data_IF_789011755645
#
_entry.id   IF_789011755645
#
_cell.length_a   1.000
_cell.length_b   1.000
_cell.length_c   1.000
_cell.angle_alpha   90.00
_cell.angle_beta   90.00
_cell.angle_gamma   90.00
#
_symmetry.space_group_name_H-M   'P 1'
#
loop_
_entity.id
_entity.type
_entity.pdbx_description
1 polymer ?
#
# COMPACT_ATOMS: atom_id res chain seq x y z
N UNK A 1 -9.59 20.97 -20.48
CA UNK A 1 -10.15 19.89 -19.79
C UNK A 1 -8.78 18.66 -19.54
N UNK A 2 -8.76 18.23 -18.12
CA UNK A 2 -7.20 17.17 -18.17
C UNK A 2 -7.44 15.90 -18.67
N UNK A 3 -6.84 14.95 -19.43
CA UNK A 3 -6.73 13.87 -19.45
C UNK A 3 -7.00 12.56 -17.84
N UNK A 4 -8.10 12.01 -17.84
CA UNK A 4 -8.69 11.42 -16.46
C UNK A 4 -8.15 9.93 -16.63
N UNK A 5 -7.74 9.24 -15.37
CA UNK A 5 -7.86 7.90 -15.37
C UNK A 5 -8.61 7.44 -14.00
N UNK A 6 -9.84 6.92 -13.81
CA UNK A 6 -9.78 5.82 -12.53
C UNK A 6 -9.28 4.71 -12.33
N UNK A 7 -8.22 4.81 -10.90
CA UNK A 7 -7.66 3.40 -10.53
C UNK A 7 -8.63 2.94 -9.65
N UNK A 8 -9.32 1.50 -9.78
CA UNK A 8 -10.00 0.91 -8.96
C UNK A 8 -9.31 -0.35 -8.92
N UNK A 9 -9.60 -0.76 -7.72
CA UNK A 9 -9.58 -2.66 -8.15
C UNK A 9 -10.78 -3.71 -7.09
N UNK A 10 -10.42 -4.30 -7.59
CA UNK A 10 -11.19 -5.85 -7.36
C UNK A 10 -11.49 -5.88 -5.79
N UNK A 11 -10.70 -5.61 -5.33
CA UNK A 11 -10.87 -5.88 -3.63
C UNK A 11 -9.51 -4.84 -2.89
N UNK A 12 -9.40 -5.49 -1.76
CA UNK A 12 -8.15 -4.75 -0.78
C UNK A 12 -7.00 -5.20 -1.25
N UNK A 13 -5.41 -4.11 -0.94
CA UNK A 13 -4.49 -4.44 -1.08
C UNK A 13 -3.73 -5.02 -2.71
N UNK A 14 -4.92 -5.04 -3.80
CA UNK A 14 -4.29 -5.46 -4.67
C UNK A 14 -3.10 -4.43 -5.47
N UNK A 15 -2.95 -3.26 -4.49
CA UNK A 15 -2.03 -2.82 -5.19
C UNK A 15 -2.69 -0.94 -5.98
N UNK A 16 -3.93 -0.45 -5.60
CA UNK A 16 -4.15 0.76 -6.69
C UNK A 16 -3.03 1.40 -6.12
N UNK A 17 -2.76 2.29 -4.87
CA UNK A 17 -2.05 3.08 -4.24
C UNK A 17 0.02 2.83 -5.33
N UNK A 18 0.15 1.54 -5.35
CA UNK A 18 1.53 1.65 -6.24
C UNK A 18 1.56 2.20 -7.83
N UNK A 19 -0.15 1.77 -8.31
CA UNK A 19 -0.86 1.51 -9.27
C UNK A 19 -0.31 3.24 -9.58
N UNK A 20 -0.94 4.04 -8.84
CA UNK A 20 -1.27 5.59 -8.88
C UNK A 20 0.06 6.26 -8.84
N UNK A 21 0.90 5.54 -7.92
CA UNK A 21 2.49 6.51 -8.29
C UNK A 21 3.03 5.75 -9.18
N UNK A 22 3.22 4.72 -9.33
CA UNK A 22 3.50 4.54 -11.16
C UNK A 22 2.96 5.13 -12.39
N UNK A 23 1.76 5.80 -12.37
CA UNK A 23 1.18 6.20 -13.42
C UNK A 23 1.54 7.87 -13.18
N UNK A 24 1.45 8.06 -12.07
CA UNK A 24 2.06 9.72 -12.04
C UNK A 24 3.41 10.07 -12.33
N UNK A 25 4.44 8.79 -11.94
CA UNK A 25 5.38 8.88 -12.02
C UNK A 25 5.99 9.28 -13.60
N UNK A 26 5.24 8.11 -14.58
CA UNK A 26 4.82 8.01 -15.89
C UNK A 26 4.62 9.37 -16.89
N UNK A 27 3.57 9.90 -16.10
CA UNK A 27 2.50 11.12 -16.72
C UNK A 27 3.33 12.25 -16.29
N UNK A 28 4.14 12.53 -15.44
CA UNK A 28 5.04 13.46 -15.35
C UNK A 28 5.64 13.87 -16.30
N UNK A 29 6.41 12.76 -16.93
CA UNK A 29 7.54 12.83 -17.77
C UNK A 29 7.17 13.48 -19.02
N UNK A 30 5.67 13.11 -19.29
CA UNK A 30 5.00 13.31 -20.62
C UNK A 30 4.11 14.96 -20.16
N UNK A 31 3.42 14.78 -19.22
CA UNK A 31 2.35 16.62 -18.83
C UNK A 31 3.03 17.32 -18.23
N UNK A 32 2.76 18.52 -18.05
CA UNK A 32 3.31 19.69 -17.17
C UNK A 32 2.68 19.42 -15.63
N UNK A 33 1.91 19.34 -16.11
CA UNK A 33 0.92 19.43 -14.41
C UNK A 33 0.28 17.83 -14.71
N UNK A 34 0.37 17.16 -13.52
CA UNK A 34 -0.26 15.72 -13.23
C UNK A 34 -1.25 16.35 -12.00
N UNK A 35 -1.81 15.69 -11.47
CA UNK A 35 -3.03 15.89 -10.53
C UNK A 35 -3.29 14.54 -9.63
N UNK A 36 -3.91 15.02 -8.32
CA UNK A 36 -4.60 13.57 -7.82
C UNK A 36 -5.59 13.63 -7.17
N UNK A 37 -6.18 12.82 -7.29
CA UNK A 37 -7.68 12.84 -6.42
C UNK A 37 -7.98 11.48 -5.14
N UNK A 38 -8.26 11.41 -4.51
CA UNK A 38 -8.87 10.00 -3.22
C UNK A 38 -10.32 10.86 -2.95
N UNK A 39 -11.52 10.23 -4.04
CA UNK A 39 -12.91 10.68 -3.70
C UNK A 39 -13.39 10.60 -2.74
N UNK A 40 -13.55 9.31 -2.14
CA UNK A 40 -13.71 8.94 -0.61
C UNK A 40 -12.42 8.36 0.41
N UNK A 41 -12.15 9.34 1.21
CA UNK A 41 -10.79 8.93 1.84
C UNK A 41 -11.48 8.41 3.32
N UNK A 42 -11.43 6.68 3.08
CA UNK A 42 -11.69 5.48 4.38
C UNK A 42 -10.32 6.03 5.69
N UNK A 43 -9.53 6.25 5.21
CA UNK A 43 -8.70 6.31 6.10
C UNK A 43 -7.54 7.79 6.99
N UNK A 44 -8.21 8.74 7.47
CA UNK A 44 -8.19 10.27 7.77
C UNK A 44 -7.10 10.04 8.57
N UNK A 45 -6.10 10.71 8.18
CA UNK A 45 -4.73 11.43 8.99
C UNK A 45 -4.60 12.69 8.95
N UNK A 46 -4.21 13.39 9.65
CA UNK A 46 -4.08 15.17 9.60
C UNK A 46 -2.28 14.94 8.93
N UNK A 47 -2.63 16.21 8.11
CA UNK A 47 -1.19 16.58 6.94
C UNK A 47 -1.74 18.20 6.85
N UNK A 48 -0.56 18.60 7.45
CA UNK A 48 -0.52 20.31 7.21
C UNK A 48 -1.55 20.95 7.36
N UNK A 49 -2.35 20.16 9.14
CA UNK A 49 -3.20 20.66 9.56
C UNK A 49 -5.08 19.96 9.37
N UNK A 50 -4.70 19.66 8.47
CA UNK A 50 -6.09 18.95 7.68
C UNK A 50 -5.92 18.02 7.71
N UNK A 51 -7.01 17.79 8.20
CA UNK A 51 -7.50 16.19 7.60
C UNK A 51 -7.89 15.61 6.54
N UNK A 52 -7.09 14.62 5.48
CA UNK A 52 -7.36 13.96 4.59
C UNK A 52 -7.12 12.37 4.31
N UNK A 53 -6.88 11.72 3.38
CA UNK A 53 -6.86 10.93 3.26
C UNK A 53 -5.29 10.79 3.15
N UNK A 54 -4.65 9.27 3.67
CA UNK A 54 -3.41 8.58 3.64
C UNK A 54 -2.74 8.73 2.42
N UNK A 55 -3.47 7.91 1.49
CA UNK A 55 -2.74 8.00 0.11
C UNK A 55 -2.95 8.73 -0.99
N UNK A 56 -3.81 10.14 -0.53
CA UNK A 56 -3.59 11.82 -0.63
C UNK A 56 -2.67 12.23 -0.31
N UNK A 57 -2.19 12.15 1.39
CA UNK A 57 -0.83 12.70 1.80
C UNK A 57 0.29 12.22 1.21
N UNK A 58 0.34 10.57 1.12
CA UNK A 58 1.52 10.26 0.27
C UNK A 58 1.77 10.97 -0.96
N UNK A 59 0.75 11.25 -1.78
CA UNK A 59 0.82 11.37 -3.21
C UNK A 59 0.98 12.78 -3.30
N UNK A 60 0.70 13.25 -2.26
CA UNK A 60 0.41 15.28 -2.35
C UNK A 60 2.33 15.06 -2.21
N UNK A 61 3.31 14.54 -1.03
CA UNK A 61 4.59 14.73 -0.95
C UNK A 61 5.38 14.23 -1.77
N UNK A 62 5.18 13.25 -2.40
CA UNK A 62 6.07 12.26 -3.04
C UNK A 62 6.17 13.32 -4.57
N UNK A 63 4.81 13.99 -5.30
CA UNK A 63 4.70 14.30 -6.21
C UNK A 63 4.77 16.10 -5.82
N UNK A 64 5.00 16.78 -5.20
CA UNK A 64 4.93 17.79 -4.40
C UNK A 64 3.71 18.47 -4.95
N UNK A 65 2.55 18.23 -4.46
CA UNK A 65 1.09 18.85 -4.99
C UNK A 65 0.46 19.53 -3.65
N UNK A 66 1.29 19.86 -2.67
CA UNK A 66 1.00 20.27 -1.68
C UNK A 66 -0.07 21.46 -1.78
N UNK A 67 0.37 22.39 -3.07
CA UNK A 67 -0.60 23.61 -3.36
C UNK A 67 -2.04 22.72 -3.74
N UNK A 68 -2.48 21.80 -3.88
CA UNK A 68 -3.85 21.41 -4.65
C UNK A 68 -3.61 20.23 -3.41
N UNK A 69 -3.72 20.40 -2.18
CA UNK A 69 -4.30 19.24 -1.25
C UNK A 69 -5.76 19.85 -0.47
N UNK A 70 -6.20 20.99 -1.04
CA UNK A 70 -7.31 21.14 -0.56
C UNK A 70 -8.44 20.30 -1.62
N UNK A 71 -8.18 19.92 -3.22
CA UNK A 71 -9.14 19.00 -3.47
C UNK A 71 -8.92 18.11 -3.40
N UNK A 72 -7.51 17.25 -3.28
CA UNK A 72 -7.44 15.80 -3.62
C UNK A 72 -7.72 14.98 -2.84
N UNK A 73 -8.36 15.69 -1.72
CA UNK A 73 -9.32 14.51 -0.75
C UNK A 73 -10.61 14.97 0.24
N UNK A 74 -11.89 15.33 -0.87
CA UNK A 74 -12.90 15.76 -0.96
C UNK A 74 -13.86 15.23 0.47
N UNK A 75 -13.83 13.88 0.08
CA UNK A 75 -15.03 13.59 0.84
C UNK A 75 -13.93 12.55 2.34
N UNK A 76 -13.75 12.62 3.58
CA UNK A 76 -12.87 12.00 3.94
C UNK A 76 -14.24 11.32 5.52
N UNK A 77 -14.13 10.34 5.61
CA UNK A 77 -15.07 9.82 6.61
C UNK A 77 -13.80 9.44 8.21
N UNK A 78 -15.12 9.90 8.74
CA UNK A 78 -14.82 10.10 10.79
C UNK A 78 -15.06 8.65 10.87
N UNK A 79 -14.85 8.35 12.33
CA UNK A 79 -15.59 7.28 13.11
C UNK A 79 -16.95 7.54 13.36
N UNK A 80 -18.03 7.05 12.85
CA UNK A 80 -18.97 7.32 13.28
C UNK A 80 -20.17 7.82 12.24
N UNK A 81 -19.46 8.28 11.27
CA UNK A 81 -20.22 9.18 9.85
C UNK A 81 -21.23 8.01 8.99
N UNK A 82 -20.81 6.92 9.08
CA UNK A 82 -21.46 5.54 8.28
C UNK A 82 -22.75 5.77 9.46
N UNK A 83 -23.21 5.75 10.45
CA UNK A 83 -24.35 5.86 11.13
C UNK A 83 -25.08 7.44 11.23
N UNK A 84 -24.41 8.06 11.26
CA UNK A 84 -25.00 9.47 11.17
C UNK A 84 -25.79 10.17 10.01
N UNK A 85 -25.56 8.93 9.11
CA UNK A 85 -25.87 9.07 7.70
C UNK A 85 -27.25 8.40 7.37
N UNK A 86 -26.59 7.03 8.44
CA UNK A 86 -28.10 6.17 7.97
C UNK A 86 -29.26 7.02 8.65
N UNK A 87 -29.01 7.66 9.63
CA UNK A 87 -29.87 8.25 11.43
C UNK A 87 -30.41 9.84 10.23
N UNK A 88 -29.98 10.16 9.06
CA UNK A 88 -30.31 11.18 8.44
C UNK A 88 -29.62 12.60 8.80
N UNK A 89 -28.76 12.14 9.81
CA UNK A 89 -28.01 13.57 10.19
C UNK A 89 -27.13 14.22 9.46
N UNK A 90 -26.76 13.41 8.46
CA UNK A 90 -25.77 13.84 7.25
C UNK A 90 -26.74 13.37 5.96
N UNK A 91 -25.85 14.64 4.63
CA UNK A 91 -26.29 14.03 3.22
C UNK A 91 -25.43 13.73 2.63
N UNK A 92 -25.89 12.28 1.66
CA UNK A 92 -24.89 12.19 0.66
C UNK A 92 -24.98 13.55 -0.61
N UNK A 93 -26.13 14.44 -0.50
CA UNK A 93 -25.77 15.14 -1.69
C UNK A 93 -24.30 16.14 -1.55
N UNK A 94 -24.35 16.55 -0.14
CA UNK A 94 -23.32 17.34 0.47
C UNK A 94 -21.96 17.03 -0.21
N UNK A 95 -21.95 15.36 -0.04
CA UNK A 95 -20.82 14.63 -0.16
C UNK A 95 -20.70 14.68 -1.78
N UNK A 96 -21.29 14.47 -2.48
CA UNK A 96 -21.43 14.56 -4.07
C UNK A 96 -21.01 15.71 -4.56
N UNK A 97 -21.65 17.13 -3.71
CA UNK A 97 -21.21 18.07 -4.17
C UNK A 97 -19.87 18.68 -3.96
N UNK A 98 -18.80 18.18 -3.19
CA UNK A 98 -17.99 18.39 -2.67
C UNK A 98 -17.23 17.65 -3.57
N UNK A 99 -17.41 16.21 -3.91
CA UNK A 99 -16.55 15.46 -4.93
C UNK A 99 -16.67 16.53 -6.14
N UNK A 100 -17.71 16.54 -6.70
CA UNK A 100 -17.89 17.31 -8.34
C UNK A 100 -17.17 18.62 -8.46
N UNK A 101 -17.21 19.59 -7.11
CA UNK A 101 -16.53 20.85 -6.92
C UNK A 101 -14.52 20.82 -6.86
N UNK A 102 -14.47 19.75 -6.50
CA UNK A 102 -13.09 19.29 -6.17
C UNK A 102 -12.41 18.98 -7.31
N UNK A 103 -13.16 17.96 -8.39
CA UNK A 103 -13.08 17.39 -9.76
C UNK A 103 -12.73 18.21 -10.61
N UNK A 104 -13.60 19.29 -10.86
CA UNK A 104 -13.40 20.40 -11.35
C UNK A 104 -12.27 21.58 -11.58
N UNK A 105 -12.20 21.79 -9.97
CA UNK A 105 -11.17 22.22 -9.57
C UNK A 105 -10.04 21.97 -10.24
N UNK A 106 -9.53 20.70 -9.77
CA UNK A 106 -8.31 19.95 -10.25
C UNK A 106 -8.17 20.16 -11.62
N UNK A 107 -9.36 19.54 -12.74
CA UNK A 107 -9.54 19.55 -14.11
C UNK A 107 -9.00 20.83 -14.35
N UNK A 108 -9.16 21.51 -14.21
CA UNK A 108 -8.74 23.60 -14.66
C UNK A 108 -6.97 23.21 -14.44
N UNK A 109 -6.19 22.47 -13.12
CA UNK A 109 -5.47 22.89 -12.54
C UNK A 109 -3.80 21.78 -13.24
N UNK A 110 -4.67 20.97 -13.90
CA UNK A 110 -3.64 19.44 -14.23
C UNK A 110 -4.14 19.16 -15.78
N UNK A 111 -2.91 18.52 -16.18
CA UNK A 111 -2.96 18.18 -17.92
C UNK A 111 -3.70 17.01 -17.84
N UNK A 112 -3.39 15.92 -16.79
CA UNK A 112 -3.50 14.53 -16.27
C UNK A 112 -4.00 14.79 -14.77
N UNK A 113 -5.34 13.46 -14.42
CA UNK A 113 -5.66 13.41 -13.58
C UNK A 113 -5.57 11.97 -13.37
N UNK A 114 -5.28 11.60 -11.94
CA UNK A 114 -5.34 10.06 -11.38
C UNK A 114 -6.78 10.42 -10.62
N UNK A 115 -7.59 9.83 -10.10
CA UNK A 115 -8.50 9.51 -9.80
C UNK A 115 -8.64 8.04 -8.72
N UNK A 116 -8.32 8.05 -7.47
CA UNK A 116 -8.08 6.76 -6.89
C UNK A 116 -9.05 6.28 -5.74
N UNK A 117 -10.20 5.52 -6.20
CA UNK A 117 -10.84 4.77 -5.81
C UNK A 117 -10.43 4.53 -4.44
N UNK A 118 -11.43 4.00 -3.01
CA UNK A 118 -11.89 3.15 -2.33
C UNK A 118 -11.57 1.64 -1.83
N UNK A 119 -11.09 0.72 -1.97
CA UNK A 119 -11.29 -0.94 -1.23
C UNK A 119 -11.69 -1.24 -3.06
N UNK A 120 -12.62 -1.87 -3.05
CA UNK A 120 -13.23 -2.65 -4.16
C UNK A 120 -14.29 -1.64 -4.83
N UNK A 121 -15.04 -2.17 -5.68
CA UNK A 121 -16.27 -1.20 -6.60
C UNK A 121 -17.37 -0.92 -5.73
N UNK A 122 -17.85 -1.38 -4.83
CA UNK A 122 -18.98 -0.79 -4.26
C UNK A 122 -18.45 -0.24 -2.98
N UNK A 123 -17.38 0.31 -3.01
CA UNK A 123 -16.59 0.66 -1.40
C UNK A 123 -17.57 2.33 -1.73
N UNK A 124 -18.03 2.74 -0.64
CA UNK A 124 -18.83 4.15 -0.84
C UNK A 124 -20.36 4.16 -0.88
N UNK A 125 -21.04 3.13 -1.41
CA UNK A 125 -22.08 2.42 -1.64
C UNK A 125 -22.95 3.35 -0.53
N UNK A 126 -22.84 3.34 0.96
CA UNK A 126 -23.71 4.09 1.86
C UNK A 126 -23.84 5.59 1.77
N UNK A 127 -22.54 5.90 0.77
CA UNK A 127 -23.06 7.59 0.74
C UNK A 127 -23.69 7.66 -0.38
N UNK A 128 -23.96 6.87 -1.34
CA UNK A 128 -24.48 6.84 -2.70
C UNK A 128 -23.26 7.19 -4.05
N UNK A 129 -21.50 7.08 -3.25
CA UNK A 129 -20.81 6.99 -3.59
C UNK A 129 -19.57 6.29 -4.38
N UNK A 130 -20.39 4.85 -4.81
CA UNK A 130 -19.29 3.78 -5.09
C UNK A 130 -18.32 4.06 -5.83
N UNK A 131 -17.39 3.59 -5.72
CA UNK A 131 -16.22 3.75 -6.90
C UNK A 131 -17.02 3.44 -8.14
N UNK A 132 -17.69 2.86 -8.68
CA UNK A 132 -18.30 2.63 -10.43
C UNK A 132 -18.92 3.94 -10.46
N UNK A 133 -20.04 4.65 -9.30
CA UNK A 133 -20.75 5.63 -9.19
C UNK A 133 -20.59 6.89 -9.37
N UNK A 134 -18.72 7.19 -8.87
CA UNK A 134 -17.66 8.24 -9.03
C UNK A 134 -17.10 7.68 -10.29
N UNK A 135 -16.66 7.09 -10.82
CA UNK A 135 -16.13 6.94 -12.06
C UNK A 135 -16.95 7.67 -12.85
N UNK A 136 -18.26 7.28 -12.89
CA UNK A 136 -19.20 7.34 -14.30
C UNK A 136 -18.99 8.64 -14.22
N UNK A 137 -19.41 10.01 -12.61
CA UNK A 137 -19.68 11.11 -12.19
C UNK A 137 -18.84 12.40 -13.06
N UNK A 138 -17.44 11.29 -13.03
CA UNK A 138 -16.46 12.32 -13.02
C UNK A 138 -15.83 12.07 -14.81
N UNK A 139 -17.03 11.03 -15.18
CA UNK A 139 -16.27 11.11 -16.85
C UNK A 139 -15.19 10.34 -16.98
N UNK A 140 -14.54 9.54 -15.89
CA UNK A 140 -13.16 8.97 -15.91
C UNK A 140 -13.00 7.45 -16.67
N UNK A 141 -12.95 6.93 -18.00
CA UNK A 141 -12.14 5.46 -17.30
C UNK A 141 -11.59 5.12 -16.64
N UNK A 142 -11.70 3.63 -16.19
CA UNK A 142 -11.13 2.92 -15.50
C UNK A 142 -10.64 2.05 -15.57
N UNK A 143 -8.98 2.25 -14.70
CA UNK A 143 -8.22 0.84 -14.55
C UNK A 143 -8.06 0.45 -13.64
N UNK A 144 -8.96 -1.04 -13.65
CA UNK A 144 -9.05 -1.92 -12.60
C UNK A 144 -8.02 -2.87 -12.17
N UNK A 145 -7.66 -2.79 -11.17
CA UNK A 145 -5.93 -3.39 -10.87
C UNK A 145 -6.32 -4.86 -10.17
N UNK A 146 -6.58 -6.14 -10.08
CA UNK A 146 -6.53 -7.22 -9.51
C UNK A 146 -5.30 -8.23 -8.93
N UNK A 147 -6.13 -9.01 -8.58
CA UNK A 147 -4.41 -9.87 -8.10
C UNK A 147 -5.11 -11.30 -7.87
N UNK A 148 -4.41 -12.21 -7.61
CA UNK A 148 -4.27 -13.81 -7.36
C UNK A 148 -4.02 -14.37 -8.75
N UNK A 149 -4.80 -15.79 -8.82
CA UNK A 149 -4.01 -16.64 -9.80
C UNK A 149 -5.62 -16.65 -10.73
N UNK A 150 -5.59 -17.31 -11.78
CA UNK A 150 -6.15 -16.94 -13.09
C UNK A 150 -7.50 -16.77 -12.88
N UNK A 151 -8.33 -18.48 -12.24
CA UNK A 151 -9.66 -18.15 -12.22
C UNK A 151 -10.26 -17.32 -11.37
N UNK A 152 -9.19 -17.11 -10.01
CA UNK A 152 -9.87 -16.04 -9.40
C UNK A 152 -9.54 -14.86 -9.71
N UNK A 153 -9.12 -13.66 -10.80
CA UNK A 153 -8.87 -12.98 -11.45
C UNK A 153 -10.34 -12.83 -12.00
N UNK A 154 -10.80 -13.55 -13.26
CA UNK A 154 -11.58 -13.39 -13.95
C UNK A 154 -12.93 -13.72 -13.34
N UNK A 155 -13.13 -14.26 -12.18
CA UNK A 155 -14.20 -13.90 -11.05
C UNK A 155 -14.19 -13.02 -10.55
N UNK A 156 -13.24 -12.62 -9.77
CA UNK A 156 -13.42 -11.25 -9.29
C UNK A 156 -13.60 -9.81 -10.54
N UNK A 157 -13.07 -9.75 -11.35
CA UNK A 157 -13.19 -9.37 -12.18
C UNK A 157 -14.96 -8.77 -12.95
N UNK A 158 -15.54 -10.06 -13.21
CA UNK A 158 -16.84 -10.13 -13.68
C UNK A 158 -17.68 -9.56 -12.43
N UNK A 159 -17.22 -10.17 -11.35
CA UNK A 159 -18.40 -9.68 -10.71
C UNK A 159 -17.91 -8.07 -10.51
N UNK A 160 -17.13 -7.28 -10.56
CA UNK A 160 -16.82 -6.05 -10.08
C UNK A 160 -17.56 -5.30 -11.21
N UNK A 161 -17.39 -5.82 -12.65
CA UNK A 161 -17.87 -5.23 -13.90
C UNK A 161 -19.10 -4.86 -14.00
N UNK A 162 -19.56 -5.96 -13.02
CA UNK A 162 -21.28 -6.14 -12.89
C UNK A 162 -21.81 -4.82 -12.65
N UNK A 163 -20.76 -4.24 -11.27
CA UNK A 163 -21.35 -2.69 -11.09
C UNK A 163 -21.01 -1.48 -11.99
N UNK A 164 -19.66 -1.89 -12.19
CA UNK A 164 -19.73 -0.97 -13.28
C UNK A 164 -20.31 -0.27 -14.66
N UNK A 165 -21.05 -1.50 -15.06
CA UNK A 165 -21.46 -1.51 -16.25
C UNK A 165 -23.52 -1.00 -15.66
N UNK A 166 -23.76 -1.40 -14.36
CA UNK A 166 -24.99 -0.74 -13.85
C UNK A 166 -25.16 1.08 -13.60
N UNK A 167 -23.70 1.01 -13.60
CA UNK A 167 -23.72 2.56 -12.92
C UNK A 167 -23.66 3.15 -13.94
N UNK A 168 -22.95 2.98 -15.71
CA UNK A 168 -22.73 3.31 -16.54
C UNK A 168 -21.54 4.30 -16.95
N UNK A 169 -20.58 3.36 -16.00
CA UNK A 169 -18.49 3.87 -15.88
C UNK A 169 -17.75 2.58 -17.45
N UNK A 170 -17.42 3.43 -18.02
CA UNK A 170 -16.69 2.61 -18.91
C UNK A 170 -15.68 1.78 -18.33
N UNK A 171 -15.03 1.00 -18.25
CA UNK A 171 -13.93 -0.31 -17.32
C UNK A 171 -12.47 -0.15 -18.79
N UNK A 172 -11.71 0.56 -18.63
CA UNK A 172 -11.29 0.61 -20.21
C UNK A 172 -9.75 -0.62 -19.95
N UNK A 173 -9.24 -0.62 -18.69
CA UNK A 173 -8.41 -1.51 -18.30
C UNK A 173 -8.54 -2.46 -17.34
N UNK A 174 -8.19 -3.44 -17.45
CA UNK A 174 -7.57 -4.50 -16.62
C UNK A 174 -5.89 -4.84 -15.99
N UNK A 175 -6.02 -5.00 -14.97
CA UNK A 175 -4.24 -4.72 -14.63
C UNK A 175 -4.27 -5.88 -13.68
N UNK A 176 -3.81 -7.11 -14.19
CA UNK A 176 -3.37 -7.90 -13.39
C UNK A 176 -1.74 -7.84 -12.37
N UNK A 177 -2.09 -8.15 -11.09
CA UNK A 177 -1.15 -7.17 -10.77
C UNK A 177 -0.58 -8.21 -9.21
N UNK A 178 0.84 -8.33 -8.45
CA UNK A 178 1.57 -9.21 -8.04
C UNK A 178 1.86 -10.74 -8.82
N UNK A 179 2.05 -10.04 -9.58
CA UNK A 179 2.40 -11.60 -10.63
C UNK A 179 3.15 -12.47 -10.08
N UNK A 180 3.19 -13.81 -10.29
CA UNK A 180 4.60 -14.82 -10.38
C UNK A 180 4.90 -14.39 -11.30
N UNK A 181 6.75 -14.16 -11.23
CA UNK A 181 7.56 -14.22 -12.23
C UNK A 181 7.67 -14.94 -13.29
N UNK A 182 7.56 -16.04 -13.11
CA UNK A 182 7.96 -17.44 -13.91
C UNK A 182 6.66 -17.77 -14.43
N UNK A 183 5.75 -17.30 -13.77
CA UNK A 183 4.11 -17.69 -14.73
C UNK A 183 3.57 -16.15 -15.34
N UNK A 184 4.44 -15.13 -15.27
CA UNK A 184 3.58 -13.85 -15.78
C UNK A 184 2.92 -13.78 -17.25
N UNK A 185 3.94 -14.12 -17.86
CA UNK A 185 3.62 -14.51 -19.34
C UNK A 185 2.69 -15.62 -19.75
N UNK A 186 2.25 -16.51 -19.40
CA UNK A 186 1.49 -17.60 -19.32
C UNK A 186 -0.05 -16.84 -18.37
N UNK A 187 0.17 -16.14 -17.18
CA UNK A 187 -0.69 -15.95 -16.85
C UNK A 187 -1.44 -14.40 -17.86
N UNK A 188 -0.87 -13.73 -18.36
CA UNK A 188 -1.20 -12.73 -18.99
C UNK A 188 -1.96 -13.41 -20.81
N UNK A 189 -1.08 -14.04 -20.88
CA UNK A 189 -1.86 -14.86 -21.93
C UNK A 189 -3.44 -15.55 -21.77
N UNK A 190 -3.49 -16.11 -20.61
CA UNK A 190 -4.63 -17.01 -20.84
C UNK A 190 -5.54 -15.71 -20.20
N UNK A 191 -5.72 -14.72 -18.93
CA UNK A 191 -6.30 -13.88 -18.85
C UNK A 191 -6.98 -12.92 -20.09
N UNK A 192 -5.62 -12.43 -21.22
CA UNK A 192 -6.25 -12.14 -22.55
C UNK A 192 -7.37 -13.42 -23.23
N UNK A 193 -6.92 -14.54 -23.03
CA UNK A 193 -7.54 -15.27 -23.83
C UNK A 193 -9.53 -14.96 -23.26
N UNK A 194 -9.33 -15.22 -21.46
CA UNK A 194 -10.46 -15.10 -21.19
C UNK A 194 -11.17 -13.30 -21.26
N UNK A 195 -10.48 -12.59 -21.86
CA UNK A 195 -11.24 -11.08 -22.11
C UNK A 195 -11.75 -11.35 -23.27
N UNK A 196 -11.31 -11.99 -23.84
CA UNK A 196 -12.08 -12.11 -25.43
C UNK A 196 -13.42 -11.65 -25.41
N UNK A 197 -14.50 -10.72 -26.47
CA UNK A 197 -15.39 -10.33 -26.21
C UNK A 197 -16.12 -9.29 -25.12
N UNK A 198 -14.93 -8.82 -24.64
CA UNK A 198 -14.64 -7.80 -23.82
C UNK A 198 -14.30 -6.43 -24.07
N UNK A 199 -14.94 -5.49 -23.60
CA UNK A 199 -14.84 -3.79 -24.19
C UNK A 199 -13.42 -3.45 -23.53
N UNK A 200 -12.72 -4.53 -22.48
CA UNK A 200 -11.07 -3.98 -21.92
C UNK A 200 -10.22 -4.40 -22.58
N UNK A 201 -9.00 -3.91 -22.04
CA UNK A 201 -7.66 -4.13 -22.38
C UNK A 201 -7.06 -5.12 -21.01
N UNK A 202 -6.26 -6.05 -21.48
CA UNK A 202 -5.59 -6.61 -20.48
C UNK A 202 -4.15 -6.18 -20.35
N UNK A 203 -3.87 -5.33 -19.01
CA UNK A 203 -2.70 -4.27 -19.17
C UNK A 203 -2.06 -5.08 -17.51
N UNK A 204 -0.80 -6.27 -18.25
CA UNK A 204 0.15 -6.69 -16.98
C UNK A 204 0.75 -5.46 -16.42
N UNK A 205 0.42 -5.62 -14.92
CA UNK A 205 0.81 -5.11 -13.54
C UNK A 205 2.52 -5.40 -13.36
N UNK A 206 2.76 -5.18 -11.96
CA UNK A 206 3.76 -5.80 -11.72
C UNK A 206 3.78 -7.00 -11.08
N UNK A 207 5.41 -7.80 -10.91
CA UNK A 207 5.41 -8.75 -10.26
C UNK A 207 5.54 -8.80 -8.78
N UNK A 208 5.37 -9.70 -8.00
CA UNK A 208 5.11 -10.27 -6.48
C UNK A 208 6.80 -9.46 -6.05
N UNK A 209 6.91 -8.26 -5.31
CA UNK A 209 7.94 -7.75 -4.88
C UNK A 209 7.79 -8.03 -3.47
N UNK A 210 8.90 -8.58 -2.57
CA UNK A 210 9.03 -8.79 -1.00
C UNK A 210 9.16 -7.38 -0.40
N UNK A 211 10.01 -6.79 -1.04
CA UNK A 211 10.42 -5.49 -1.06
C UNK A 211 8.98 -4.08 -1.13
N UNK A 212 8.31 -4.07 -1.53
CA UNK A 212 7.22 -3.88 -1.43
C UNK A 212 6.47 -3.89 -1.03
N UNK A 213 5.89 -5.28 -0.50
CA UNK A 213 5.33 -5.91 0.73
C UNK A 213 6.09 -6.13 2.58
N UNK A 214 6.76 -5.74 2.02
CA UNK A 214 7.19 -5.69 3.76
C UNK A 214 7.59 -4.63 4.63
N UNK A 215 6.98 -4.48 6.16
CA UNK A 215 7.07 -3.32 6.59
C UNK A 215 8.88 -3.20 7.36
N UNK A 216 8.72 -1.64 7.44
CA UNK A 216 10.07 -1.18 7.79
C UNK A 216 9.64 -1.60 9.25
N UNK A 217 10.89 -1.83 9.79
CA UNK A 217 10.96 -1.22 11.82
C UNK A 217 10.24 -0.60 12.41
N UNK A 218 10.19 0.61 11.92
CA UNK A 218 9.41 1.73 12.79
C UNK A 218 7.96 1.67 12.27
N UNK A 219 7.39 0.77 11.12
CA UNK A 219 6.06 0.45 10.82
C UNK A 219 5.76 -0.71 11.89
N UNK A 220 7.02 -1.67 12.18
CA UNK A 220 6.42 -2.70 13.45
C UNK A 220 6.11 -2.12 14.58
N UNK A 221 7.43 -1.20 15.00
CA UNK A 221 7.07 -0.42 16.45
C UNK A 221 5.73 -0.08 16.67
N UNK A 222 5.29 0.94 15.78
CA UNK A 222 3.75 1.40 15.14
C UNK A 222 2.31 0.15 15.70
N UNK A 223 2.95 -0.51 14.72
CA UNK A 223 1.97 -1.97 14.70
C UNK A 223 1.77 -2.37 16.09
N UNK A 224 3.27 -2.91 16.73
CA UNK A 224 3.09 -3.38 18.14
C UNK A 224 2.52 -2.13 19.17
N UNK A 225 2.42 -1.01 18.83
CA UNK A 225 2.38 0.32 19.68
C UNK A 225 3.26 0.14 21.02
N UNK A 226 4.85 0.02 20.42
CA UNK A 226 6.21 -0.41 21.21
C UNK A 226 7.35 0.90 21.05
N UNK A 227 8.10 1.12 22.02
CA UNK A 227 9.36 2.47 21.87
C UNK A 227 10.01 1.49 20.93
N UNK A 228 10.91 1.61 20.13
CA UNK A 228 11.70 1.02 19.82
C UNK A 228 13.32 1.87 19.81
N UNK A 229 14.03 0.80 20.16
CA UNK A 229 15.53 1.50 20.44
C UNK A 229 16.23 0.93 18.58
N UNK A 230 16.19 1.94 18.27
CA UNK A 230 17.11 2.35 16.98
C UNK A 230 17.28 3.49 15.97
N UNK A 231 18.49 4.01 15.69
CA UNK A 231 18.43 4.86 14.67
C UNK A 231 17.52 5.31 13.79
N UNK A 232 17.24 6.48 13.24
CA UNK A 232 16.36 6.52 12.43
C UNK A 232 16.11 6.40 10.68
N UNK A 233 18.10 5.50 10.48
CA UNK A 233 18.34 4.61 9.51
C UNK A 233 17.58 3.18 9.59
N UNK A 234 18.26 2.58 10.49
CA UNK A 234 18.00 1.79 11.00
C UNK A 234 16.11 1.68 11.32
N UNK A 235 15.65 2.79 11.69
CA UNK A 235 13.73 2.46 11.90
C UNK A 235 13.39 1.99 10.32
N UNK A 236 13.73 2.83 8.96
CA UNK A 236 13.17 3.08 8.25
C UNK A 236 13.66 1.51 7.17
N UNK A 237 14.50 0.74 7.53
CA UNK A 237 15.11 -0.57 6.84
C UNK A 237 13.55 -1.31 6.13
N UNK A 238 13.94 -1.41 5.59
CA UNK A 238 12.64 -2.70 5.00
C UNK A 238 13.14 -4.32 5.23
N UNK A 239 11.83 -4.87 6.34
CA UNK A 239 12.08 -6.40 6.45
C UNK A 239 11.46 -6.67 5.52
N UNK A 240 12.75 -7.57 4.87
CA UNK A 240 12.20 -8.81 3.82
C UNK A 240 11.84 -10.06 4.17
N UNK A 241 12.53 -10.11 5.39
CA UNK A 241 11.99 -11.80 6.28
C UNK A 241 11.67 -11.56 7.69
N UNK A 242 10.66 -12.46 8.16
CA UNK A 242 10.09 -12.05 9.50
C UNK A 242 10.56 -13.58 9.96
N UNK A 243 11.38 -13.69 11.29
CA UNK A 243 12.05 -15.07 11.46
C UNK A 243 11.40 -15.31 12.94
N UNK A 244 11.03 -16.45 13.46
CA UNK A 244 11.06 -17.02 14.74
C UNK A 244 12.24 -17.68 14.89
N UNK A 245 12.25 -16.91 16.25
CA UNK A 245 13.69 -17.51 17.16
C UNK A 245 13.29 -18.93 17.67
N UNK A 246 12.74 -19.83 17.30
CA UNK A 246 12.36 -21.21 18.12
C UNK A 246 13.23 -22.09 18.29
N UNK A 247 14.09 -22.23 16.83
CA UNK A 247 15.19 -23.03 16.57
C UNK A 247 16.08 -23.23 18.09
N UNK A 248 17.57 -24.09 17.87
CA UNK A 248 19.21 -23.86 18.43
C UNK A 248 19.50 -22.51 18.01
N UNK A 249 20.09 -21.48 18.94
CA UNK A 249 20.88 -20.32 18.51
C UNK A 249 21.93 -21.00 17.34
N UNK A 250 22.40 -21.42 17.05
CA UNK A 250 23.26 -22.15 15.58
C UNK A 250 22.44 -22.27 14.19
N UNK A 251 21.21 -22.80 14.76
CA UNK A 251 20.03 -23.10 13.09
C UNK A 251 19.09 -21.70 13.38
N UNK A 252 18.93 -20.89 14.39
CA UNK A 252 18.48 -19.73 14.13
C UNK A 252 19.57 -18.95 13.40
N UNK A 253 20.72 -18.63 13.37
CA UNK A 253 21.39 -17.62 13.02
C UNK A 253 22.40 -18.41 11.39
N UNK A 254 21.90 -19.70 11.27
CA UNK A 254 22.24 -20.01 9.67
C UNK A 254 21.06 -20.12 8.76
N UNK A 255 19.59 -19.75 9.62
CA UNK A 255 18.34 -19.15 8.74
C UNK A 255 18.44 -18.02 8.59
N UNK A 256 18.89 -17.15 8.94
CA UNK A 256 19.33 -15.26 8.55
C UNK A 256 19.44 -15.08 7.13
N UNK A 257 18.46 -14.74 6.56
CA UNK A 257 18.16 -13.90 5.60
C UNK A 257 19.02 -12.48 5.45
N UNK A 258 19.07 -11.60 4.38
CA UNK A 258 19.02 -10.08 4.05
C UNK A 258 17.76 -9.60 4.55
N UNK A 259 18.07 -8.88 5.34
CA UNK A 259 17.19 -7.97 6.15
C UNK A 259 16.02 -8.14 6.96
N UNK A 260 16.15 -9.70 7.81
CA UNK A 260 15.32 -10.61 8.70
C UNK A 260 15.12 -9.55 9.77
N UNK A 261 13.81 -9.76 10.42
CA UNK A 261 12.95 -9.17 11.70
C UNK A 261 13.36 -10.44 12.41
N UNK A 262 14.30 -10.80 13.54
CA UNK A 262 13.64 -12.04 14.42
C UNK A 262 12.87 -11.73 16.09
N UNK A 263 12.06 -12.19 15.59
CA UNK A 263 10.98 -12.33 16.91
C UNK A 263 11.14 -13.79 18.33
N UNK A 264 11.78 -13.20 19.05
CA UNK A 264 12.56 -13.87 20.10
C UNK A 264 11.97 -13.76 21.54
N UNK A 265 12.05 -15.13 22.18
CA UNK A 265 11.29 -14.74 23.60
C UNK A 265 12.54 -14.05 24.35
N UNK A 266 11.91 -13.31 25.24
CA UNK A 266 12.68 -12.86 26.13
C UNK A 266 13.17 -13.75 27.24
N UNK A 267 13.29 -14.92 27.46
CA UNK A 267 13.91 -16.00 28.08
C UNK A 267 15.20 -16.80 27.59
N UNK A 268 15.38 -16.37 26.24
CA UNK A 268 16.72 -16.55 25.19
C UNK A 268 17.39 -16.54 25.46
N UNK A 269 18.12 -15.85 26.24
CA UNK A 269 19.38 -15.04 26.85
C UNK A 269 20.45 -15.02 26.28
N UNK A 270 20.90 -16.89 25.42
CA UNK A 270 22.02 -17.16 24.65
C UNK A 270 22.04 -16.61 23.57
N UNK A 271 20.56 -16.59 23.07
CA UNK A 271 20.26 -15.99 21.65
C UNK A 271 20.31 -15.04 21.04
N UNK A 272 20.17 -13.84 22.52
CA UNK A 272 20.25 -12.32 22.28
C UNK A 272 21.27 -12.13 22.59
N UNK A 273 21.73 -12.26 23.25
CA UNK A 273 23.41 -12.10 23.34
C UNK A 273 24.28 -12.27 21.87
N UNK A 274 24.01 -13.82 21.63
CA UNK A 274 24.26 -13.80 19.99
C UNK A 274 24.22 -13.02 19.20
N UNK A 275 22.70 -12.38 18.62
CA UNK A 275 22.62 -11.34 18.32
C UNK A 275 23.13 -10.27 18.29
N UNK A 276 23.25 -9.89 19.39
CA UNK A 276 23.80 -8.69 19.68
C UNK A 276 25.08 -8.41 19.25
N UNK A 277 26.25 -9.72 19.83
CA UNK A 277 27.25 -9.97 18.85
C UNK A 277 27.24 -10.28 17.86
N UNK A 278 26.66 -11.14 17.13
CA UNK A 278 26.74 -11.28 15.72
C UNK A 278 26.45 -10.07 15.01
N UNK A 279 26.00 -9.05 15.49
CA UNK A 279 25.39 -7.56 14.55
C UNK A 279 26.51 -6.83 14.34
N UNK A 280 27.68 -6.75 15.15
CA UNK A 280 29.11 -6.11 14.94
C UNK A 280 29.45 -6.25 13.43
N UNK A 281 29.61 -7.73 12.90
CA UNK A 281 30.20 -8.02 11.90
C UNK A 281 28.96 -8.29 10.71
N UNK A 282 30.02 -6.83 9.69
CA UNK A 282 28.83 -6.52 8.29
C UNK A 282 28.03 -7.60 7.88
N UNK A 283 28.56 -9.04 7.68
CA UNK A 283 27.35 -9.93 7.50
C UNK A 283 25.71 -10.32 8.00
N UNK A 284 26.24 -9.87 9.15
CA UNK A 284 25.20 -10.70 9.88
C UNK A 284 24.23 -8.73 10.21
N UNK A 285 24.98 -7.86 9.72
CA UNK A 285 24.51 -6.55 10.43
C UNK A 285 23.28 -6.23 8.93
N UNK A 286 24.29 -6.71 7.70
CA UNK A 286 22.93 -6.91 6.73
C UNK A 286 22.14 -7.51 6.63
N UNK A 287 22.21 -9.03 7.38
CA UNK A 287 21.29 -10.19 7.31
C UNK A 287 20.07 -9.81 8.44
N UNK A 288 19.95 -8.61 9.30
CA UNK A 288 19.50 -9.06 10.65
C UNK A 288 18.91 -7.42 10.95
N UNK A 289 17.83 -6.69 10.30
CA UNK A 289 17.31 -5.77 10.53
C UNK A 289 16.54 -5.12 11.90
N UNK A 290 16.38 -6.49 13.12
CA UNK A 290 16.40 -6.31 14.09
C UNK A 290 15.64 -7.06 14.98
N UNK A 291 15.19 -6.76 16.34
CA UNK A 291 14.72 -7.90 17.11
C UNK A 291 13.15 -7.29 17.68
N UNK A 292 12.35 -8.01 17.51
CA UNK A 292 11.55 -8.29 18.34
C UNK A 292 11.26 -9.32 19.66
N UNK A 293 11.56 -8.67 21.30
CA UNK A 293 11.87 -9.15 22.18
C UNK A 293 10.69 -9.46 22.90
N UNK A 294 9.94 -10.60 22.65
CA UNK A 294 8.72 -11.20 23.28
C UNK A 294 8.85 -11.84 24.43
N UNK A 295 7.34 -11.82 25.24
CA UNK A 295 7.45 -13.04 26.42
C UNK A 295 7.04 -11.93 27.91
N UNK A 296 6.42 -12.73 28.57
CA UNK A 296 5.65 -11.90 29.68
C UNK A 296 6.87 -11.72 31.10
N UNK A 297 8.15 -12.46 30.99
CA UNK A 297 9.45 -12.40 31.63
C UNK A 297 10.38 -11.32 31.50
N UNK A 298 10.99 -10.70 32.57
CA UNK A 298 11.72 -9.80 31.99
C UNK A 298 12.92 -10.59 31.30
N UNK A 299 13.63 -9.56 30.27
CA UNK A 299 15.05 -10.03 30.04
C UNK A 299 16.37 -9.98 31.41
N UNK A 300 17.00 -10.62 31.61
CA UNK A 300 17.84 -10.57 32.12
C UNK A 300 18.52 -9.38 31.96
N UNK A 301 19.29 -8.85 33.51
CA UNK A 301 19.47 -7.29 33.65
C UNK A 301 21.00 -7.38 32.57
N UNK A 302 21.49 -8.94 32.91
CA UNK A 302 22.98 -8.49 32.02
C UNK A 302 22.82 -8.84 30.29
N UNK A 303 21.81 -9.59 29.68
CA UNK A 303 21.36 -9.44 28.70
C UNK A 303 20.86 -8.11 28.03
N UNK A 304 20.00 -7.43 29.32
CA UNK A 304 20.05 -5.86 28.43
C UNK A 304 21.05 -5.26 28.50
N UNK A 305 21.66 -5.16 29.63
CA UNK A 305 23.09 -4.25 29.60
C UNK A 305 23.32 -4.73 28.10
N UNK A 306 24.27 -5.43 27.75
CA UNK A 306 24.86 -6.32 26.16
C UNK A 306 23.82 -5.68 25.06
N UNK A 307 22.40 -5.97 24.82
CA UNK A 307 21.53 -5.15 23.83
C UNK A 307 21.80 -3.84 23.82
N UNK A 308 21.79 -3.24 25.37
CA UNK A 308 21.84 -1.62 25.63
C UNK A 308 23.11 -1.19 25.02
N UNK A 309 24.27 -1.99 25.09
CA UNK A 309 25.72 -0.97 24.73
C UNK A 309 25.91 -2.25 23.05
N UNK A 310 25.06 -2.24 22.29
CA UNK A 310 25.07 -2.51 21.06
C UNK A 310 24.43 -2.09 20.02
N UNK A 311 24.49 -1.72 18.74
CA UNK A 311 23.96 -0.75 17.98
C UNK A 311 22.76 -1.88 17.25
N UNK A 312 22.07 -2.83 17.84
CA UNK A 312 21.52 -4.16 16.96
C UNK A 312 20.12 -3.04 17.38
N UNK A 313 19.23 -2.87 16.56
CA UNK A 313 17.84 -2.34 16.76
C UNK A 313 16.87 -3.31 17.13
N UNK A 314 16.30 -2.72 18.40
CA UNK A 314 15.13 -3.91 18.94
C UNK A 314 14.06 -3.18 19.95
N UNK A 315 13.07 -3.75 19.97
CA UNK A 315 11.72 -3.49 20.94
C UNK A 315 11.48 -4.12 21.42
N UNK A 316 10.64 -4.04 22.47
CA UNK A 316 10.18 -4.60 24.03
C UNK A 316 8.87 -5.43 23.94
N UNK A 317 8.12 -6.31 23.73
CA UNK A 317 6.54 -6.69 24.15
C UNK A 317 6.68 -7.76 24.83
N UNK A 318 5.86 -6.92 25.91
CA UNK A 318 5.30 -7.71 27.05
C UNK A 318 4.18 -8.91 26.78
N UNK A 319 4.15 -9.08 25.16
CA UNK A 319 3.01 -10.29 25.11
C UNK A 319 3.92 -11.26 24.75
N UNK A 320 3.10 -12.30 24.47
CA UNK A 320 3.20 -13.80 24.19
C UNK A 320 4.17 -14.04 22.73
N UNK A 321 5.26 -14.82 22.53
CA UNK A 321 6.02 -14.42 21.13
C UNK A 321 4.65 -15.04 19.95
N UNK A 322 4.01 -15.92 20.29
CA UNK A 322 3.12 -16.39 19.31
C UNK A 322 2.10 -14.71 18.99
N UNK A 323 1.66 -14.40 20.14
CA UNK A 323 0.47 -13.10 19.40
C UNK A 323 1.49 -11.97 18.73
N UNK A 324 2.78 -11.96 19.03
CA UNK A 324 3.85 -11.02 18.26
C UNK A 324 3.70 -11.41 16.98
N UNK A 325 4.29 -12.60 16.69
CA UNK A 325 4.76 -13.39 15.21
C UNK A 325 3.76 -13.16 14.69
N UNK A 326 2.29 -13.80 15.62
CA UNK A 326 0.90 -13.42 14.11
C UNK A 326 0.68 -12.19 14.13
N UNK A 327 0.38 -11.32 14.73
CA UNK A 327 0.40 -9.98 14.53
C UNK A 327 1.28 -8.88 13.63
N UNK A 328 2.55 -9.38 13.51
CA UNK A 328 3.26 -9.14 12.53
C UNK A 328 3.29 -9.61 11.33
N UNK A 329 3.13 -11.21 11.35
CA UNK A 329 3.19 -11.68 9.78
C UNK A 329 1.43 -11.22 9.42
N UNK A 330 0.69 -11.05 10.05
CA UNK A 330 -0.49 -10.67 9.61
C UNK A 330 -0.84 -9.94 8.89
N UNK A 331 0.31 -8.64 8.52
CA UNK A 331 0.12 -7.36 8.95
C UNK A 331 0.50 -6.90 7.06
N UNK A 332 0.18 -5.88 6.28
CA UNK A 332 0.02 -5.69 5.19
C UNK A 332 0.89 -4.44 5.30
N UNK A 333 1.81 -4.10 5.46
CA UNK A 333 2.39 -2.51 5.52
C UNK A 333 1.90 -1.75 4.01
N UNK A 334 1.62 -0.43 4.48
CA UNK A 334 1.67 0.38 3.58
C UNK A 334 2.53 1.50 3.47
N UNK A 335 2.71 1.70 2.01
CA UNK A 335 3.63 2.53 1.71
C UNK A 335 3.78 4.42 2.32
N UNK A 336 4.06 4.86 3.26
CA UNK A 336 4.48 5.84 3.80
C UNK A 336 5.65 7.09 3.12
N UNK A 337 5.56 8.27 3.10
CA UNK A 337 6.12 9.13 2.42
C UNK A 337 7.47 9.11 2.65
N UNK A 338 7.91 8.18 4.08
CA UNK A 338 9.30 7.58 4.63
C UNK A 338 9.30 6.66 3.88
N UNK A 339 9.03 6.29 3.02
CA UNK A 339 9.23 4.85 2.37
C UNK A 339 10.34 5.03 0.88
N UNK A 340 11.54 5.98 0.77
CA UNK A 340 11.88 6.34 -0.25
C UNK A 340 12.55 5.28 -1.03
N UNK A 341 13.10 4.07 -0.30
CA UNK A 341 13.49 3.06 -0.89
C UNK A 341 12.13 2.09 -1.86
N UNK A 342 10.97 2.06 -1.39
CA UNK A 342 9.49 1.61 -2.11
C UNK A 342 9.81 2.64 -3.26
N UNK A 343 9.62 3.76 -2.72
CA UNK A 343 8.90 4.55 -4.07
C UNK A 343 9.64 4.77 -4.96
N UNK A 344 11.06 4.53 -4.49
CA UNK A 344 11.85 4.78 -6.28
C UNK A 344 12.03 3.69 -6.82
N UNK A 345 11.77 1.77 -5.70
CA UNK A 345 11.36 1.14 -6.22
C UNK A 345 10.11 1.01 -7.51
N UNK A 346 9.34 1.29 -6.98
CA UNK A 346 8.08 1.47 -7.73
C UNK A 346 8.08 2.82 -8.46
N UNK A 347 8.96 3.87 -9.11
CA UNK A 347 9.15 4.12 -10.16
C UNK A 347 9.90 3.63 -11.14
N UNK A 348 11.31 2.83 -10.78
CA UNK A 348 11.55 1.84 -11.84
C UNK A 348 11.06 0.79 -11.99
N UNK A 349 10.14 -0.01 -11.57
CA UNK A 349 9.37 -1.03 -12.15
C UNK A 349 8.08 -0.71 -13.09
N UNK A 350 7.64 0.84 -12.50
CA UNK A 350 6.44 1.55 -13.40
C UNK A 350 7.84 1.66 -14.96
N UNK A 351 8.63 2.24 -15.14
CA UNK A 351 9.20 1.93 -16.36
C UNK A 351 9.74 1.05 -17.10
N UNK A 352 9.91 -0.32 -16.52
CA UNK A 352 9.85 -1.51 -16.96
C UNK A 352 8.79 -2.39 -17.39
N UNK A 353 7.63 -2.30 -16.36
CA UNK A 353 6.47 -2.91 -16.38
C UNK A 353 4.93 -2.07 -17.07
N UNK A 354 4.96 -1.21 -17.08
CA UNK A 354 3.72 -0.10 -17.60
C UNK A 354 4.36 0.22 -19.34
N UNK A 355 3.46 0.38 -20.04
CA UNK A 355 3.34 0.69 -21.15
C UNK A 355 2.40 2.45 -21.31
N UNK A 356 3.00 3.51 -20.72
CA UNK A 356 2.11 4.42 -20.28
C UNK A 356 1.32 5.33 -21.57
N UNK A 357 2.43 5.31 -22.65
CA UNK A 357 1.61 5.60 -24.32
C UNK A 357 0.52 5.02 -24.69
N UNK A 358 0.56 3.96 -24.60
CA UNK A 358 -0.52 2.54 -25.01
C UNK A 358 -1.82 3.35 -24.12
N UNK A 359 -1.46 3.42 -22.48
CA UNK A 359 -2.50 3.43 -21.72
C UNK A 359 -2.87 5.07 -21.93
N UNK A 360 -2.08 6.17 -22.59
CA UNK A 360 -2.66 7.22 -22.50
C UNK A 360 -3.20 7.48 -23.82
N UNK A 361 -2.81 6.79 -25.26
CA UNK A 361 -3.19 6.64 -26.04
C UNK A 361 -5.35 6.25 -25.85
N UNK A 362 -5.49 5.16 -25.00
CA UNK A 362 -6.66 4.94 -24.89
C UNK A 362 -7.54 5.98 -24.42
N UNK A 363 -7.20 6.87 -23.64
CA UNK A 363 -7.85 8.14 -22.56
C UNK A 363 -8.90 8.31 -23.78
N UNK A 364 -8.47 8.82 -25.04
CA UNK A 364 -9.71 9.58 -26.02
C UNK A 364 -8.39 10.82 -26.09
#
# INVERSE_FOLDING_TARGET
MARKLFIAATGQDCGKTTTSLSLLHLARKKYRRIGFIKPVGPKPALFNGRWMDKDAALIAKVYGLEDDIEWMSPVVLQPGDTRKLLDGHLSSKVYEERLLSACAELDGRCDFLIIEGAGHSGVGSVLGLSNARVAHMVGAPVLMVTGGGIGHVIDDVNMNLALYQKEGAEVRFVMPNKLIADKRDRTLHYLSLASRGNDFIVQGGFNFSPILAGPTFHHVAKLLDLPMRATREQGLRIIHHIQLGAASAERVVNMLDYSTLLVVTSSRDELLVMMATLYHIPVYHERLAGLVIAGLSPVSAITQTILEDSDLPFMRAERTTAEVFDKVTKDVSKITEEDTEKITLIQSLAEEYLDFDRIDAELG
#
